data_IF_187674456763
#
_entry.id   IF_187674456763
#
_cell.length_a   1.000
_cell.length_b   1.000
_cell.length_c   1.000
_cell.angle_alpha   90.00
_cell.angle_beta   90.00
_cell.angle_gamma   90.00
#
_symmetry.space_group_name_H-M   'P 1'
#
loop_
_entity.id
_entity.type
_entity.pdbx_description
1 polymer ?
#
# COMPACT_ATOMS: atom_id res chain seq x y z
N UNK A 1 15.71 38.84 33.00
CA UNK A 1 14.17 38.76 32.79
C UNK A 1 13.99 38.51 31.44
N UNK A 2 13.29 37.03 31.65
CA UNK A 2 12.86 36.20 30.57
C UNK A 2 11.20 36.82 30.04
N UNK A 3 11.59 37.15 29.21
CA UNK A 3 10.05 37.54 28.14
C UNK A 3 9.22 36.39 28.21
N UNK A 4 7.96 36.51 28.62
CA UNK A 4 6.88 35.67 29.30
C UNK A 4 5.90 35.89 27.67
N UNK A 5 6.03 34.76 26.26
CA UNK A 5 5.65 35.17 25.55
C UNK A 5 4.47 34.68 25.98
N UNK A 6 2.77 35.65 25.80
CA UNK A 6 1.29 34.58 26.09
C UNK A 6 0.90 33.37 25.64
N UNK A 7 0.62 32.74 26.56
CA UNK A 7 -0.16 31.31 26.30
C UNK A 7 -0.32 31.19 24.71
N UNK A 8 -1.27 32.01 24.19
CA UNK A 8 -1.88 32.35 23.08
C UNK A 8 -1.07 32.15 21.58
N UNK A 9 -0.01 33.05 22.13
CA UNK A 9 0.95 32.82 20.91
C UNK A 9 2.10 31.77 21.15
N UNK A 10 2.16 30.98 21.85
CA UNK A 10 2.82 29.75 21.78
C UNK A 10 1.64 28.72 20.86
N UNK A 11 0.71 29.16 21.30
CA UNK A 11 -0.10 27.94 20.79
C UNK A 11 -0.26 28.13 19.27
N UNK A 12 -0.44 29.35 18.43
CA UNK A 12 -0.81 30.03 17.35
C UNK A 12 0.88 29.25 16.52
N UNK A 13 1.98 29.65 17.26
CA UNK A 13 3.25 28.97 16.75
C UNK A 13 3.13 27.74 16.76
N UNK A 14 3.01 26.92 17.42
CA UNK A 14 2.68 25.41 17.55
C UNK A 14 1.52 24.50 16.65
N UNK A 15 0.63 25.79 16.07
CA UNK A 15 -0.69 25.28 14.91
C UNK A 15 0.50 25.83 14.05
N UNK A 16 0.74 26.82 13.62
CA UNK A 16 1.55 27.04 12.28
C UNK A 16 2.71 26.09 12.06
N UNK A 17 3.87 25.69 12.76
CA UNK A 17 4.60 25.01 12.89
C UNK A 17 4.06 23.47 12.11
N UNK A 18 3.12 22.75 12.88
CA UNK A 18 2.22 21.81 12.82
C UNK A 18 1.81 21.82 11.41
N UNK A 19 1.29 22.91 11.13
CA UNK A 19 0.85 23.08 9.52
C UNK A 19 1.37 22.72 8.31
N UNK A 20 2.58 23.93 8.44
CA UNK A 20 3.87 23.73 7.61
C UNK A 20 4.47 22.19 7.91
N UNK A 21 4.96 21.76 9.00
CA UNK A 21 5.29 20.41 8.82
C UNK A 21 4.55 19.44 8.25
N UNK A 22 3.05 19.57 8.37
CA UNK A 22 2.45 18.63 7.37
C UNK A 22 1.84 19.05 6.11
N UNK A 23 2.08 20.09 5.70
CA UNK A 23 2.66 20.65 4.16
C UNK A 23 3.50 20.18 3.72
N UNK A 24 4.55 20.01 4.23
CA UNK A 24 5.94 19.71 3.63
C UNK A 24 6.02 18.12 3.58
N UNK A 25 5.30 17.68 4.67
CA UNK A 25 5.10 16.26 4.97
C UNK A 25 4.57 15.92 3.44
N UNK A 26 3.53 15.95 3.13
CA UNK A 26 2.41 16.00 2.47
C UNK A 26 3.21 16.06 0.77
N UNK A 27 3.83 17.03 0.65
CA UNK A 27 4.34 17.43 -0.94
C UNK A 27 5.75 16.51 -0.92
N UNK A 28 6.47 16.15 0.20
CA UNK A 28 7.83 15.71 0.23
C UNK A 28 7.20 13.92 0.17
N UNK A 29 5.94 13.93 0.37
CA UNK A 29 5.27 12.59 0.32
C UNK A 29 4.72 12.63 -1.19
N UNK A 30 4.04 13.73 -1.83
CA UNK A 30 3.86 13.21 -3.47
C UNK A 30 5.33 13.20 -3.86
N UNK A 31 6.25 13.92 -4.12
CA UNK A 31 8.05 13.88 -4.69
C UNK A 31 8.29 12.64 -4.76
N UNK A 32 7.95 11.86 -3.31
CA UNK A 32 8.59 10.66 -3.27
C UNK A 32 7.70 9.24 -3.72
N UNK A 33 6.49 9.50 -4.06
CA UNK A 33 5.66 8.72 -4.83
C UNK A 33 5.62 9.21 -6.40
N UNK A 34 6.26 10.14 -6.78
CA UNK A 34 5.99 10.15 -8.00
C UNK A 34 7.66 9.41 -8.99
N UNK A 35 8.75 9.78 -7.46
CA UNK A 35 10.07 9.49 -7.75
C UNK A 35 9.66 7.69 -8.02
N UNK A 36 9.19 7.06 -6.84
CA UNK A 36 8.93 6.03 -6.79
C UNK A 36 7.86 5.14 -8.20
N UNK A 37 6.84 6.48 -8.57
CA UNK A 37 6.35 5.67 -9.79
C UNK A 37 7.52 5.83 -11.26
N UNK A 38 8.52 6.93 -11.08
CA UNK A 38 9.67 6.74 -12.39
C UNK A 38 10.75 5.89 -12.22
N UNK A 39 10.35 4.75 -11.50
CA UNK A 39 10.98 3.69 -11.08
C UNK A 39 12.71 3.77 -10.06
N UNK A 40 12.14 4.98 -9.26
CA UNK A 40 13.27 4.76 -8.37
C UNK A 40 12.72 4.03 -7.28
N UNK A 41 12.93 2.61 -7.49
CA UNK A 41 12.66 1.50 -5.72
C UNK A 41 12.91 2.02 -4.94
N UNK A 42 14.17 2.57 -4.71
CA UNK A 42 14.81 2.62 -3.17
C UNK A 42 13.73 4.06 -2.33
N UNK A 43 12.95 5.14 -3.50
CA UNK A 43 11.91 5.94 -3.07
C UNK A 43 10.62 4.91 -3.08
N UNK A 44 10.31 4.17 -3.70
CA UNK A 44 9.09 3.45 -3.40
C UNK A 44 9.22 2.68 -2.21
N UNK A 45 10.12 1.27 -1.96
CA UNK A 45 10.41 1.08 -0.56
C UNK A 45 10.30 2.19 0.74
N UNK A 46 10.75 3.36 0.55
CA UNK A 46 10.52 4.12 1.39
C UNK A 46 9.19 4.80 2.05
N UNK A 47 8.17 4.74 0.62
CA UNK A 47 7.18 5.47 0.28
C UNK A 47 6.17 4.18 1.01
N UNK A 48 6.03 2.94 0.93
CA UNK A 48 5.43 1.48 1.33
C UNK A 48 6.25 1.82 2.90
N UNK A 49 6.89 1.80 3.89
CA UNK A 49 7.36 1.65 4.89
C UNK A 49 6.42 3.04 5.60
N UNK A 50 6.31 4.08 5.08
CA UNK A 50 5.83 5.66 5.37
C UNK A 50 3.89 5.26 5.19
N UNK A 51 3.62 4.43 4.29
CA UNK A 51 2.48 3.78 4.33
C UNK A 51 1.96 3.36 5.04
N UNK A 52 2.49 1.96 5.45
CA UNK A 52 2.42 0.76 6.35
C UNK A 52 2.06 1.64 8.09
N UNK A 53 3.49 2.39 8.71
CA UNK A 53 2.69 3.05 9.66
C UNK A 53 2.07 4.51 9.03
N UNK A 54 1.59 5.12 8.71
CA UNK A 54 0.65 6.56 8.20
C UNK A 54 -0.53 5.63 8.63
N UNK A 55 -0.87 4.19 8.08
CA UNK A 55 -2.01 3.75 8.35
C UNK A 55 -2.24 3.01 9.04
N UNK A 56 -1.14 3.20 9.98
CA UNK A 56 -1.42 2.45 11.28
C UNK A 56 -1.73 0.63 11.14
N UNK A 57 -1.27 -0.07 9.68
CA UNK A 57 -1.14 -1.22 9.62
C UNK A 57 -0.79 -2.51 10.20
N UNK A 58 -2.03 -3.06 10.87
CA UNK A 58 -1.79 -4.79 11.57
C UNK A 58 -1.25 -5.29 10.30
N UNK A 59 -0.25 -6.01 10.24
CA UNK A 59 0.41 -7.34 9.21
C UNK A 59 0.31 -8.25 9.70
N UNK A 60 -0.83 -9.28 8.97
CA UNK A 60 -0.70 -10.47 9.00
C UNK A 60 -0.47 -11.56 8.12
N UNK A 61 -0.30 -12.44 8.57
CA UNK A 61 0.46 -13.79 7.15
C UNK A 61 -0.73 -13.73 6.46
N UNK A 62 -0.60 -13.92 4.94
CA UNK A 62 -1.86 -13.79 4.40
C UNK A 62 -2.62 -15.10 4.18
N UNK A 63 -2.27 -15.90 3.66
CA UNK A 63 -2.96 -17.38 4.16
C UNK A 63 -3.77 -17.77 5.59
N UNK A 64 -2.95 -17.26 6.57
CA UNK A 64 -3.84 -17.39 7.55
C UNK A 64 -4.99 -16.42 7.86
N UNK A 65 -4.96 -15.35 7.55
CA UNK A 65 -5.81 -14.33 7.83
C UNK A 65 -6.76 -14.32 6.32
N UNK A 66 -6.49 -15.03 5.56
CA UNK A 66 -7.79 -15.42 4.62
C UNK A 66 -8.28 -16.65 4.41
N UNK A 67 -7.57 -17.79 5.48
CA UNK A 67 -8.36 -18.82 5.85
C UNK A 67 -9.18 -18.74 7.63
N UNK A 68 -9.55 -17.53 8.16
CA UNK A 68 -10.02 -17.58 9.27
C UNK A 68 -11.43 -16.95 8.42
N UNK A 69 -12.27 -17.47 8.75
CA UNK A 69 -13.72 -16.59 8.56
C UNK A 69 -13.77 -15.52 9.22
N UNK A 70 -13.43 -15.52 10.89
CA UNK A 70 -13.21 -13.46 11.38
C UNK A 70 -12.79 -12.86 10.62
N UNK A 71 -11.58 -12.92 10.06
CA UNK A 71 -11.34 -12.13 9.37
C UNK A 71 -11.31 -11.75 7.37
N UNK A 72 -11.43 -13.09 7.02
CA UNK A 72 -12.00 -13.59 5.77
C UNK A 72 -12.65 -12.28 5.48
N UNK A 73 -13.62 -11.82 6.18
CA UNK A 73 -14.63 -10.70 5.90
C UNK A 73 -14.48 -9.41 5.62
N UNK A 74 -13.31 -9.36 6.14
CA UNK A 74 -12.79 -7.97 6.08
C UNK A 74 -11.95 -7.78 4.54
N UNK A 75 -12.11 -9.04 3.82
CA UNK A 75 -11.24 -8.77 2.46
C UNK A 75 -12.22 -8.64 1.42
N UNK A 76 -11.95 -8.07 0.63
CA UNK A 76 -13.57 -7.72 -0.53
C UNK A 76 -12.76 -9.13 -1.08
N UNK A 77 -13.50 -10.14 -1.96
CA UNK A 77 -13.49 -11.54 -3.09
C UNK A 77 -12.24 -12.29 -2.72
N UNK A 78 -12.29 -12.57 -1.35
CA UNK A 78 -11.62 -13.57 -0.68
C UNK A 78 -11.10 -14.66 -1.70
N UNK A 79 -11.70 -15.32 -1.97
CA UNK A 79 -11.54 -16.40 -3.05
C UNK A 79 -10.29 -16.03 -3.99
N UNK A 80 -10.41 -14.72 -4.68
CA UNK A 80 -9.63 -14.74 -5.56
C UNK A 80 -8.40 -13.94 -5.07
N UNK A 81 -8.27 -12.84 -4.32
CA UNK A 81 -7.39 -12.84 -3.36
C UNK A 81 -6.39 -13.89 -2.93
N UNK A 82 -6.92 -14.85 -2.34
CA UNK A 82 -6.45 -16.26 -2.30
C UNK A 82 -5.51 -16.91 -3.27
N UNK A 83 -6.47 -17.53 -4.26
CA UNK A 83 -5.80 -17.89 -5.39
C UNK A 83 -4.49 -17.02 -6.13
N UNK A 84 -4.46 -15.56 -5.90
CA UNK A 84 -3.66 -14.76 -5.99
C UNK A 84 -2.41 -14.94 -5.21
N UNK A 85 -2.57 -15.32 -4.23
CA UNK A 85 -1.38 -15.29 -2.73
C UNK A 85 -0.73 -17.02 -2.91
N UNK A 86 -1.96 -17.67 -3.51
CA UNK A 86 -1.04 -19.03 -4.01
C UNK A 86 -0.01 -19.04 -5.39
N UNK A 87 -0.74 -18.44 -6.15
CA UNK A 87 0.13 -18.27 -7.24
C UNK A 87 1.89 -17.30 -7.24
N UNK A 88 1.84 -16.51 -6.32
CA UNK A 88 3.12 -15.62 -6.02
C UNK A 88 3.60 -16.37 -4.92
N UNK A 89 3.36 -17.15 -4.08
CA UNK A 89 4.09 -18.32 -3.34
C UNK A 89 4.79 -19.23 -4.61
N UNK A 90 3.55 -19.86 -5.55
CA UNK A 90 4.44 -20.30 -6.30
C UNK A 90 5.12 -20.11 -7.57
N UNK A 91 5.47 -18.85 -7.28
CA UNK A 91 6.51 -17.65 -8.09
C UNK A 91 7.53 -17.58 -7.42
N UNK A 92 7.64 -17.68 -5.83
CA UNK A 92 8.85 -17.51 -5.08
C UNK A 92 8.93 -16.25 -4.45
N UNK A 93 7.58 -15.68 -4.22
CA UNK A 93 7.32 -14.87 -3.23
C UNK A 93 7.20 -15.63 -1.58
N UNK A 94 8.15 -14.85 -0.28
CA UNK A 94 9.08 -15.85 0.42
C UNK A 94 7.56 -15.46 1.66
N UNK A 95 6.68 -14.37 2.11
CA UNK A 95 6.69 -13.49 2.75
C UNK A 95 5.28 -12.90 2.21
N UNK A 96 4.15 -13.15 2.19
CA UNK A 96 2.83 -12.23 2.07
C UNK A 96 2.02 -11.74 3.12
N UNK A 97 1.78 -10.63 3.26
CA UNK A 97 0.93 -10.32 4.22
C UNK A 97 -0.27 -9.44 3.67
N UNK A 98 -0.98 -9.34 4.58
CA UNK A 98 -2.01 -8.55 4.46
C UNK A 98 -2.18 -6.92 5.81
N UNK A 99 -2.12 -6.14 4.97
CA UNK A 99 -2.18 -4.88 6.02
C UNK A 99 -3.82 -4.64 6.55
N UNK A 100 -4.11 -4.87 7.72
CA UNK A 100 -5.55 -4.51 8.29
C UNK A 100 -5.30 -3.15 8.81
N UNK A 101 -6.17 -2.48 8.53
CA UNK A 101 -5.98 -0.76 9.26
C UNK A 101 -7.78 -0.67 9.92
N UNK A 102 -7.74 -0.10 11.12
CA UNK A 102 -8.97 0.40 11.88
C UNK A 102 -9.41 2.21 11.46
N UNK A 103 -8.14 2.88 10.82
CA UNK A 103 -8.06 4.25 10.54
C UNK A 103 -9.39 4.72 10.03
N UNK A 104 -10.49 3.95 9.62
CA UNK A 104 -11.41 4.41 8.94
C UNK A 104 -12.99 4.27 9.92
N UNK A 105 -12.13 4.09 11.12
CA UNK A 105 -13.53 3.39 11.91
C UNK A 105 -14.10 1.77 11.82
N UNK A 106 -13.59 1.03 11.09
CA UNK A 106 -13.75 -0.19 10.45
C UNK A 106 -12.44 -0.83 10.05
N UNK A 107 -12.84 -1.84 10.84
CA UNK A 107 -11.53 -3.02 10.63
C UNK A 107 -11.77 -3.48 8.72
N UNK A 108 -10.78 -3.20 8.06
CA UNK A 108 -10.38 -3.42 6.68
C UNK A 108 -8.87 -3.87 5.94
N UNK A 109 -8.74 -4.55 5.34
CA UNK A 109 -8.20 -4.93 4.39
C UNK A 109 -7.30 -4.02 3.16
N UNK A 110 -6.57 -3.34 3.19
CA UNK A 110 -5.96 -2.20 2.29
C UNK A 110 -4.86 -2.42 1.23
N UNK A 111 -4.16 -3.36 2.09
CA UNK A 111 -2.94 -3.81 1.14
C UNK A 111 -2.68 -5.22 1.27
N UNK A 112 -2.19 -5.69 0.40
CA UNK A 112 -1.01 -6.86 0.19
C UNK A 112 0.75 -6.42 0.01
N UNK A 113 0.79 -6.98 1.03
CA UNK A 113 2.50 -6.42 1.07
C UNK A 113 3.66 -8.03 0.68
N UNK A 114 4.21 -7.92 -0.60
CA UNK A 114 4.98 -9.07 -1.15
C UNK A 114 6.09 -8.95 -0.63
N UNK A 115 6.75 -9.71 -0.30
CA UNK A 115 8.02 -10.09 -0.23
C UNK A 115 8.96 -10.52 -1.20
N UNK A 116 9.83 -9.75 -2.24
CA UNK A 116 10.48 -10.37 -3.46
C UNK A 116 11.82 -11.37 -2.72
N UNK A 117 11.69 -12.44 -4.11
CA UNK A 117 12.58 -13.18 -3.62
C UNK A 117 13.78 -12.50 -3.77
N UNK A 118 15.46 -13.30 -3.74
CA UNK A 118 16.41 -12.76 -4.01
C UNK A 118 16.98 -13.32 -5.19
N UNK A 119 16.38 -13.99 -6.02
CA UNK A 119 16.79 -14.50 -7.33
C UNK A 119 15.70 -13.33 -8.48
N UNK A 120 16.49 -12.92 -9.66
CA UNK A 120 15.75 -12.12 -10.00
C UNK A 120 14.61 -12.59 -11.54
N UNK A 121 15.11 -13.89 -11.67
CA UNK A 121 14.12 -14.25 -12.80
C UNK A 121 12.76 -14.41 -11.89
N UNK A 122 12.84 -14.84 -10.42
CA UNK A 122 11.38 -14.56 -9.91
C UNK A 122 11.10 -13.76 -9.30
N UNK A 123 12.12 -12.28 -9.31
CA UNK A 123 11.89 -11.37 -8.96
C UNK A 123 10.32 -10.37 -9.83
N UNK A 124 11.01 -10.74 -11.16
CA UNK A 124 10.43 -9.98 -11.95
C UNK A 124 9.25 -11.21 -12.77
N UNK A 125 8.86 -12.59 -12.20
CA UNK A 125 7.62 -13.19 -12.30
C UNK A 125 6.68 -12.57 -11.13
N UNK A 126 7.22 -12.41 -10.14
CA UNK A 126 6.29 -12.16 -9.15
C UNK A 126 5.93 -10.52 -9.04
N UNK A 127 6.61 -9.29 -9.72
CA UNK A 127 6.25 -8.21 -9.30
C UNK A 127 5.02 -8.17 -10.78
N UNK A 128 5.45 -9.45 -12.12
CA UNK A 128 4.14 -9.79 -13.14
C UNK A 128 2.87 -9.80 -12.77
N UNK A 129 3.38 -10.22 -11.48
CA UNK A 129 2.05 -11.47 -11.32
C UNK A 129 1.02 -10.54 -10.01
N UNK A 130 1.90 -10.01 -9.49
CA UNK A 130 1.60 -8.25 -8.48
C UNK A 130 0.61 -7.28 -9.50
N UNK A 131 0.94 -6.95 -10.49
CA UNK A 131 0.32 -5.98 -11.67
C UNK A 131 -0.33 -6.72 -12.33
N UNK A 132 -0.73 -8.65 -12.73
CA UNK A 132 -1.90 -8.79 -13.51
C UNK A 132 -2.78 -9.08 -12.25
N UNK A 133 -2.51 -8.85 -11.10
CA UNK A 133 -4.17 -9.25 -9.98
C UNK A 133 -4.93 -7.58 -9.98
N UNK A 134 -3.88 -6.56 -10.10
CA UNK A 134 -4.96 -5.27 -10.46
C UNK A 134 -5.03 -5.27 -11.68
N UNK A 135 -4.38 -5.73 -12.68
CA UNK A 135 -4.95 -5.17 -14.15
C UNK A 135 -6.30 -6.07 -14.45
N UNK A 136 -6.53 -7.42 -13.82
CA UNK A 136 -7.75 -8.02 -14.08
C UNK A 136 -8.52 -7.74 -13.00
N UNK A 137 -8.12 -7.40 -11.59
CA UNK A 137 -9.57 -6.11 -10.95
C UNK A 137 -10.07 -5.10 -11.51
N UNK A 138 -9.39 -4.25 -12.86
CA UNK A 138 -9.44 -3.06 -13.43
C UNK A 138 -10.14 -3.40 -14.58
N UNK A 139 -9.91 -4.58 -14.89
CA UNK A 139 -10.78 -5.13 -16.43
C UNK A 139 -11.99 -5.53 -16.18
N UNK A 140 -11.99 -6.75 -15.03
CA UNK A 140 -13.54 -7.29 -14.68
C UNK A 140 -14.16 -6.49 -13.95
N UNK A 141 -13.90 -5.85 -12.80
CA UNK A 141 -14.81 -4.94 -11.83
C UNK A 141 -15.11 -3.93 -11.63
N UNK A 142 -13.98 -2.93 -12.94
CA UNK A 142 -14.08 -1.16 -13.26
C UNK A 142 -14.54 -1.07 -14.31
N UNK A 143 -14.82 -2.29 -15.79
CA UNK A 143 -15.15 -1.83 -16.58
C UNK A 143 -14.13 -0.82 -17.36
N UNK A 144 -13.08 -0.85 -17.19
CA UNK A 144 -11.85 0.51 -17.96
C UNK A 144 -11.64 -0.51 -19.13
N UNK A 145 -10.89 0.62 -20.01
CA UNK A 145 -10.55 0.45 -21.48
C UNK A 145 -8.90 0.07 -21.33
N UNK A 146 -8.27 -0.27 -22.00
CA UNK A 146 -6.96 -0.84 -22.02
C UNK A 146 -6.10 0.42 -21.69
N UNK A 147 -6.51 1.41 -22.11
CA UNK A 147 -5.17 2.57 -21.53
C UNK A 147 -5.12 3.04 -20.12
N UNK A 148 -6.83 3.24 -19.52
CA UNK A 148 -6.66 3.39 -17.90
C UNK A 148 -6.54 2.68 -17.32
N UNK A 149 -6.04 1.15 -17.80
CA UNK A 149 -6.00 -0.43 -17.03
C UNK A 149 -4.24 0.37 -16.30
N UNK A 150 -3.40 0.60 -17.64
CA UNK A 150 -2.38 1.06 -17.16
C UNK A 150 -2.41 1.92 -16.24
N UNK A 151 -2.89 2.69 -16.36
CA UNK A 151 -2.83 3.88 -14.85
C UNK A 151 -3.41 3.35 -13.66
N UNK A 152 -3.86 2.29 -13.53
CA UNK A 152 -4.57 1.84 -12.67
C UNK A 152 -3.26 0.72 -11.73
N UNK A 153 -2.87 0.27 -12.73
CA UNK A 153 -1.75 -0.89 -12.15
C UNK A 153 -0.72 0.18 -11.61
N UNK A 154 -0.71 1.60 -12.27
CA UNK A 154 0.65 2.09 -11.72
C UNK A 154 0.09 3.17 -10.82
N UNK A 155 -1.19 3.42 -9.87
CA UNK A 155 -1.54 3.61 -9.37
C UNK A 155 -1.47 2.67 -7.94
N UNK A 156 -2.09 1.27 -8.05
CA UNK A 156 -2.47 0.57 -7.25
C UNK A 156 -1.25 -0.39 -7.03
N UNK A 157 -0.54 -0.25 -7.99
CA UNK A 157 0.94 -1.21 -7.45
C UNK A 157 2.12 -0.50 -7.02
N UNK A 158 2.80 -0.59 -6.05
CA UNK A 158 4.16 -0.02 -5.73
C UNK A 158 5.29 -1.12 -5.59
N UNK A 159 6.19 -0.80 -6.36
CA UNK A 159 7.09 -1.64 -6.40
C UNK A 159 8.79 -1.28 -5.60
N UNK A 160 9.02 -1.29 -4.57
CA UNK A 160 10.10 -1.54 -3.84
C UNK A 160 11.46 -2.06 -4.30
N UNK A 161 12.81 -2.18 -3.38
CA UNK A 161 13.70 -2.66 -3.18
C UNK A 161 14.01 -3.81 -3.13
N UNK A 162 12.77 -4.12 -2.00
CA UNK A 162 12.43 -5.44 -1.41
C UNK A 162 11.12 -6.23 -1.54
N UNK A 163 10.26 -5.22 -1.06
CA UNK A 163 8.81 -4.96 -1.41
C UNK A 163 7.99 -4.85 -2.04
N UNK A 164 6.62 -5.63 -2.62
CA UNK A 164 5.90 -5.02 -3.40
C UNK A 164 4.79 -4.57 -2.64
N UNK A 165 4.05 -2.93 -2.87
CA UNK A 165 2.49 -3.05 -2.12
C UNK A 165 1.78 -3.23 -3.23
N UNK A 166 0.58 -3.75 -2.90
CA UNK A 166 -0.57 -3.92 -4.11
C UNK A 166 -1.65 -3.78 -3.38
N UNK A 167 -2.34 -2.72 -3.64
CA UNK A 167 -3.77 -2.10 -2.68
C UNK A 167 -4.72 -3.35 -3.32
N UNK A 168 -5.92 -3.82 -2.37
CA UNK A 168 -6.56 -4.81 -2.61
C UNK A 168 -7.46 -3.99 -3.04
N UNK A 169 -8.50 -5.13 -3.94
CA UNK A 169 -10.07 -4.51 -4.32
C UNK A 169 -10.93 -4.08 -3.46
N UNK A 170 -11.21 -2.64 -3.59
CA UNK A 170 -11.78 -1.78 -2.87
C UNK A 170 -13.33 -1.85 -3.06
N UNK A 171 -13.64 -2.10 -4.64
CA UNK A 171 -14.61 -1.88 -4.94
C UNK A 171 -15.37 -2.75 -6.33
N UNK A 172 -16.30 -3.55 -6.47
CA UNK A 172 -17.22 -4.02 -7.94
C UNK A 172 -18.25 -3.05 -7.73
N UNK A 173 -18.37 -2.16 -8.48
CA UNK A 173 -19.17 -1.21 -8.82
C UNK A 173 -20.87 -2.55 -9.35
#
# INVERSE_FOLDING_TARGET
MAPHLPKVLWFVVSLALAWGLNAWRREAGAAGLEAARNGDRGAAERWIDRTLREQSCELHEARAYLGSSATRQYVRRPDYVDTFVEKLHSAGARDIAVCESDKLGFRFAHYLLVTLPDDLDQEETVIADAQSLVRRDAVVYRGVTSAEVEQIVRTSTLIGARRVLVQLPTEAN
#
